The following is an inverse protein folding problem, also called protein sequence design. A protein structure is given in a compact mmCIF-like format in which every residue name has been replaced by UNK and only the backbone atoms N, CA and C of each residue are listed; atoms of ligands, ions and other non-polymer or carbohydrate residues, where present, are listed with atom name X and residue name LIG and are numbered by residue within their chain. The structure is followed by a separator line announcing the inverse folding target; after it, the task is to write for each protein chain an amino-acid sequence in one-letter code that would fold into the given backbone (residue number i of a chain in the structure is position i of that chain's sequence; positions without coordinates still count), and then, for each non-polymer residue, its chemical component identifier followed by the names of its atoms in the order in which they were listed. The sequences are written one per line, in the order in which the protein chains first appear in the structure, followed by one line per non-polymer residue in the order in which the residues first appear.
data_IF_484471594388
#
_entry.id   IF_484471594388
#
_cell.length_a   1.000
_cell.length_b   1.000
_cell.length_c   1.000
_cell.angle_alpha   90.00
_cell.angle_beta   90.00
_cell.angle_gamma   90.00
#
_symmetry.space_group_name_H-M   'P 1'
#
loop_
_entity.id
_entity.type
_entity.pdbx_description
1 polymer ?
#
# COMPACT_ATOMS: atom_id res chain seq x y z
N UNK A 1 -59.27 7.98 -15.23
CA UNK A 1 -59.34 8.27 -13.89
C UNK A 1 -59.90 9.20 -13.44
N UNK A 2 -60.88 8.95 -13.33
CA UNK A 2 -61.97 10.19 -12.51
C UNK A 2 -60.96 10.97 -11.72
N UNK A 3 -60.80 12.47 -11.68
CA UNK A 3 -60.06 13.19 -10.47
C UNK A 3 -61.01 13.91 -9.83
N UNK A 4 -61.44 13.94 -8.61
CA UNK A 4 -62.20 14.28 -7.83
C UNK A 4 -62.02 15.81 -7.06
N UNK A 5 -62.92 17.02 -7.29
CA UNK A 5 -62.09 17.87 -6.55
C UNK A 5 -62.08 18.23 -5.05
N UNK A 6 -60.98 18.06 -5.01
CA UNK A 6 -60.61 18.54 -3.35
C UNK A 6 -60.66 19.55 -2.76
N UNK A 7 -61.87 19.88 -2.10
CA UNK A 7 -61.39 21.45 -1.46
C UNK A 7 -60.65 22.07 -0.80
N UNK A 8 -59.21 22.56 -2.02
CA UNK A 8 -58.21 23.14 -0.66
C UNK A 8 -58.31 25.10 -0.82
N UNK A 9 -57.89 25.26 0.08
CA UNK A 9 -58.30 26.89 -0.05
C UNK A 9 -56.59 27.29 -0.51
N UNK A 10 -57.32 28.30 -1.65
CA UNK A 10 -56.31 28.66 -2.62
C UNK A 10 -56.11 30.24 -2.18
N UNK A 11 -54.75 30.21 -1.83
CA UNK A 11 -54.53 31.67 -1.77
C UNK A 11 -54.72 32.64 -3.31
N UNK A 12 -54.63 33.79 -2.59
CA UNK A 12 -54.69 34.76 -3.70
C UNK A 12 -53.67 34.75 -5.24
N UNK A 13 -54.17 35.16 -6.14
CA UNK A 13 -53.59 34.42 -7.36
C UNK A 13 -51.70 35.47 -6.63
N UNK A 14 -51.68 36.71 -6.45
CA UNK A 14 -50.60 37.46 -6.40
C UNK A 14 -49.42 37.18 -5.01
N UNK A 15 -50.32 36.25 -4.21
CA UNK A 15 -49.75 35.44 -2.71
C UNK A 15 -48.91 34.06 -3.54
N UNK A 16 -49.44 33.44 -4.41
CA UNK A 16 -49.12 32.02 -5.03
C UNK A 16 -47.53 32.40 -5.94
N UNK A 17 -47.56 33.74 -6.56
CA UNK A 17 -46.10 34.28 -7.44
C UNK A 17 -45.15 34.56 -6.71
N UNK A 18 -45.57 35.25 -5.29
CA UNK A 18 -44.38 35.98 -4.16
C UNK A 18 -44.27 34.39 -3.59
N UNK A 19 -44.91 33.73 -3.16
CA UNK A 19 -44.25 32.36 -2.48
C UNK A 19 -43.47 30.93 -3.59
N UNK A 20 -44.17 31.46 -4.67
CA UNK A 20 -43.39 30.34 -6.28
C UNK A 20 -41.67 31.07 -6.41
N UNK A 21 -41.45 33.03 -6.40
CA UNK A 21 -40.75 33.38 -6.20
C UNK A 21 -39.39 33.20 -5.11
N UNK A 22 -40.24 32.89 -4.25
CA UNK A 22 -39.21 32.42 -2.82
C UNK A 22 -38.68 31.30 -2.77
N UNK A 23 -39.81 30.09 -3.38
CA UNK A 23 -39.16 28.98 -3.51
C UNK A 23 -38.29 29.04 -4.46
N UNK A 24 -38.10 29.32 -5.70
CA UNK A 24 -37.29 29.80 -6.57
C UNK A 24 -36.01 30.45 -6.36
N UNK A 25 -35.86 30.85 -5.45
CA UNK A 25 -34.71 31.84 -5.11
C UNK A 25 -34.10 31.18 -4.04
N UNK A 26 -34.96 30.36 -3.18
CA UNK A 26 -34.23 29.26 -1.79
C UNK A 26 -33.61 28.24 -2.53
N UNK A 27 -33.80 27.69 -4.08
CA UNK A 27 -33.32 26.56 -4.46
C UNK A 27 -32.38 26.86 -5.48
N UNK A 28 -32.48 27.91 -5.45
CA UNK A 28 -31.32 28.17 -6.61
C UNK A 28 -29.91 28.86 -5.38
N UNK A 29 -30.01 29.48 -4.36
CA UNK A 29 -29.16 29.57 -3.13
C UNK A 29 -28.84 27.91 -2.69
N UNK A 30 -29.55 26.55 -2.42
CA UNK A 30 -29.31 25.29 -2.38
C UNK A 30 -28.56 24.91 -3.29
N UNK A 31 -28.60 24.88 -4.45
CA UNK A 31 -28.08 24.88 -5.86
C UNK A 31 -26.40 25.58 -5.84
N UNK A 32 -26.39 26.69 -5.03
CA UNK A 32 -24.81 27.24 -5.30
C UNK A 32 -24.31 26.59 -4.07
N UNK A 33 -25.13 26.46 -2.83
CA UNK A 33 -24.23 25.99 -1.76
C UNK A 33 -23.36 24.27 -2.21
N UNK A 34 -24.64 23.83 -2.62
CA UNK A 34 -24.28 22.15 -2.96
C UNK A 34 -23.07 22.36 -4.16
N UNK A 35 -22.94 23.12 -4.52
CA UNK A 35 -21.84 23.39 -5.93
C UNK A 35 -20.74 23.78 -4.77
N UNK A 36 -20.65 24.92 -4.35
CA UNK A 36 -19.39 25.32 -3.61
C UNK A 36 -18.81 24.31 -2.67
N UNK A 37 -19.67 23.37 -2.02
CA UNK A 37 -19.17 22.09 -1.14
C UNK A 37 -18.46 20.78 -2.38
N UNK A 38 -18.89 20.83 -3.25
CA UNK A 38 -18.87 19.96 -4.14
C UNK A 38 -17.07 20.59 -4.87
N UNK A 39 -16.85 21.79 -5.02
CA UNK A 39 -15.66 22.04 -5.48
C UNK A 39 -14.59 22.29 -3.84
N UNK A 40 -15.50 22.39 -3.23
CA UNK A 40 -14.20 22.49 -1.96
C UNK A 40 -13.55 20.93 -1.61
N UNK A 41 -14.48 19.78 -1.71
CA UNK A 41 -13.94 18.49 -1.82
C UNK A 41 -13.23 18.23 -2.53
N UNK A 42 -13.80 18.73 -4.30
CA UNK A 42 -12.47 19.00 -4.98
C UNK A 42 -11.17 19.49 -4.97
N UNK A 43 -11.22 20.83 -4.53
CA UNK A 43 -9.68 21.52 -3.87
C UNK A 43 -9.06 20.84 -2.59
N UNK A 44 -9.80 20.21 -1.60
CA UNK A 44 -9.16 19.49 -0.87
C UNK A 44 -8.36 18.14 -1.03
N UNK A 45 -8.86 17.19 -2.14
CA UNK A 45 -8.14 16.69 -2.66
C UNK A 45 -6.99 16.97 -3.42
N UNK A 46 -7.07 17.90 -4.26
CA UNK A 46 -6.35 18.50 -5.31
C UNK A 46 -5.03 19.15 -4.69
N UNK A 47 -5.27 19.31 -3.28
CA UNK A 47 -4.08 20.21 -2.49
C UNK A 47 -3.72 19.01 -1.36
N UNK A 48 -4.33 18.14 -1.03
CA UNK A 48 -3.46 16.10 -0.32
C UNK A 48 -2.40 16.26 -1.84
N UNK A 49 -3.13 15.54 -2.79
CA UNK A 49 -2.17 15.78 -3.55
C UNK A 49 -0.94 16.49 -3.94
N UNK A 50 -0.97 17.64 -4.07
CA UNK A 50 0.02 18.55 -4.53
C UNK A 50 0.88 18.01 -3.23
N UNK A 51 0.52 18.49 -2.13
CA UNK A 51 1.20 18.27 -0.73
C UNK A 51 1.97 16.70 -0.26
N UNK A 52 1.15 15.70 -0.76
CA UNK A 52 2.10 14.19 -1.04
C UNK A 52 3.09 14.38 -2.05
N UNK A 53 2.63 15.06 -3.44
CA UNK A 53 3.94 14.97 -4.16
C UNK A 53 5.40 16.07 -3.64
N UNK A 54 4.71 17.04 -2.97
CA UNK A 54 6.02 17.18 -2.69
C UNK A 54 7.12 17.13 -1.35
N UNK A 55 6.23 16.00 -0.97
CA UNK A 55 6.80 15.14 0.07
C UNK A 55 7.52 13.84 -0.41
N UNK A 56 7.10 13.59 -2.10
CA UNK A 56 7.80 12.66 -2.75
C UNK A 56 8.85 12.71 -3.56
N UNK A 57 8.83 14.80 -3.62
CA UNK A 57 9.89 15.18 -4.83
C UNK A 57 11.31 15.97 -3.47
N UNK A 58 10.96 16.27 -2.25
CA UNK A 58 11.98 16.36 -1.02
C UNK A 58 13.00 15.74 -1.47
N UNK A 59 14.05 16.25 -1.89
CA UNK A 59 15.30 15.90 -1.78
C UNK A 59 16.56 15.73 -1.06
N UNK A 60 16.10 17.14 0.58
CA UNK A 60 16.97 16.69 1.52
C UNK A 60 15.52 16.59 2.38
N UNK A 61 16.10 16.04 4.01
CA UNK A 61 15.19 15.73 5.26
C UNK A 61 14.44 17.50 5.42
N UNK A 62 15.09 18.96 5.37
CA UNK A 62 14.46 19.69 5.48
C UNK A 62 13.83 19.99 4.99
N UNK A 63 13.29 20.03 3.68
CA UNK A 63 12.36 20.10 2.37
C UNK A 63 11.21 19.35 2.86
N UNK A 64 11.64 18.12 3.21
CA UNK A 64 10.41 17.29 3.58
C UNK A 64 10.14 17.19 5.45
N UNK A 65 10.85 18.15 5.92
CA UNK A 65 9.65 18.25 7.27
C UNK A 65 9.06 19.07 6.77
N UNK A 66 9.57 20.47 6.01
CA UNK A 66 8.44 21.58 5.53
C UNK A 66 7.43 20.59 5.12
N UNK A 67 7.40 20.02 4.21
CA UNK A 67 6.54 19.61 3.31
C UNK A 67 5.67 18.67 4.07
N UNK A 68 5.94 18.04 5.24
CA UNK A 68 5.21 17.30 6.49
C UNK A 68 4.70 17.76 7.56
N UNK A 69 5.33 19.35 7.79
CA UNK A 69 4.64 19.96 8.48
C UNK A 69 3.37 20.43 7.95
N UNK A 70 3.53 21.02 6.70
CA UNK A 70 2.07 21.39 6.01
C UNK A 70 1.51 20.59 6.26
N UNK A 71 1.36 19.28 5.62
CA UNK A 71 0.13 18.34 5.88
C UNK A 71 -0.07 18.16 6.83
N UNK A 72 0.84 17.83 8.39
CA UNK A 72 0.59 18.15 9.60
C UNK A 72 -0.74 19.00 10.01
N UNK A 73 -0.03 20.17 9.86
CA UNK A 73 -1.14 21.60 10.59
C UNK A 73 -2.23 21.60 9.69
N UNK A 74 -2.68 20.76 8.67
CA UNK A 74 -3.96 20.98 7.95
C UNK A 74 -4.79 19.38 7.76
N UNK A 75 -4.12 18.35 9.15
CA UNK A 75 -4.39 17.29 8.88
C UNK A 75 -6.24 17.22 8.66
N UNK A 76 -6.99 17.67 9.79
CA UNK A 76 -8.02 17.61 10.09
C UNK A 76 -8.80 17.60 8.76
N UNK A 77 -8.95 18.54 7.85
CA UNK A 77 -9.52 19.16 6.56
C UNK A 77 -8.69 18.11 5.46
N UNK A 78 -7.57 17.78 5.16
CA UNK A 78 -7.37 16.64 4.37
C UNK A 78 -7.72 15.94 4.87
N UNK A 79 -7.67 15.17 5.86
CA UNK A 79 -7.94 13.92 6.25
C UNK A 79 -9.28 13.45 6.71
N UNK A 80 -10.91 14.14 6.62
CA UNK A 80 -11.51 14.14 7.25
C UNK A 80 -11.92 12.97 5.86
N UNK A 81 -11.44 12.61 4.70
CA UNK A 81 -12.00 11.95 3.65
C UNK A 81 -10.64 10.42 3.27
N UNK A 82 -11.82 9.33 3.77
CA UNK A 82 -10.46 7.86 3.56
C UNK A 82 -10.36 8.18 2.26
N UNK A 83 -10.38 8.56 0.84
CA UNK A 83 -9.92 8.69 -0.14
C UNK A 83 -8.05 9.07 0.10
N UNK A 84 -7.84 10.33 0.88
CA UNK A 84 -6.78 10.95 1.16
C UNK A 84 -5.92 9.87 1.79
N UNK A 85 -6.30 9.44 3.19
CA UNK A 85 -6.14 8.59 4.02
C UNK A 85 -5.18 7.30 3.29
N UNK A 86 -5.53 6.94 2.28
CA UNK A 86 -5.48 6.10 1.33
C UNK A 86 -3.94 6.14 0.57
N UNK A 87 -4.04 7.17 -0.03
CA UNK A 87 -3.10 8.05 -0.47
C UNK A 87 -1.72 8.22 0.28
N UNK A 88 -1.81 8.47 1.48
CA UNK A 88 -0.92 8.51 2.35
C UNK A 88 -0.42 7.43 2.83
N UNK A 89 -1.27 6.74 3.29
CA UNK A 89 -0.34 5.71 3.21
C UNK A 89 0.12 4.63 2.88
N UNK A 90 0.15 4.89 0.83
CA UNK A 90 0.85 4.19 -0.23
C UNK A 90 2.29 5.30 -0.05
N UNK A 91 1.85 6.92 0.41
CA UNK A 91 3.23 7.20 0.13
C UNK A 91 3.91 7.26 0.96
N UNK A 92 3.64 7.09 2.67
CA UNK A 92 4.41 6.34 3.55
C UNK A 92 5.30 5.56 3.33
N UNK A 93 4.54 4.11 2.52
CA UNK A 93 5.03 3.02 2.48
C UNK A 93 6.37 3.40 1.28
N UNK A 94 5.82 3.72 0.39
CA UNK A 94 7.10 4.25 -0.73
C UNK A 94 8.07 4.87 -0.69
N UNK A 95 7.99 6.11 0.47
CA UNK A 95 9.06 6.45 0.71
C UNK A 95 9.94 5.83 2.19
N UNK A 96 9.42 4.79 2.56
CA UNK A 96 10.41 3.67 3.28
C UNK A 96 10.78 2.66 2.98
N UNK A 97 10.19 2.02 1.60
CA UNK A 97 11.18 1.30 0.89
C UNK A 97 12.52 2.06 0.09
N UNK A 98 12.12 3.13 0.18
CA UNK A 98 13.29 4.62 -0.68
C UNK A 98 13.97 4.34 0.85
N UNK A 99 14.11 3.97 1.73
CA UNK A 99 14.80 5.21 2.96
C UNK A 99 14.55 6.19 3.41
N UNK A 100 13.86 6.87 2.84
CA UNK A 100 13.83 8.34 2.64
C UNK A 100 13.05 9.24 3.75
N UNK A 101 12.59 8.28 4.70
CA UNK A 101 11.75 8.31 5.85
C UNK A 101 12.33 9.14 6.75
N UNK A 102 13.70 8.62 7.42
CA UNK A 102 14.12 8.92 8.22
C UNK A 102 15.31 9.41 8.05
N UNK A 103 16.36 10.42 8.39
CA UNK A 103 17.70 11.04 8.34
C UNK A 103 19.10 9.70 8.07
N UNK A 104 19.32 9.71 7.32
CA UNK A 104 20.66 8.68 7.34
C UNK A 104 21.48 8.99 8.45
N UNK A 105 21.82 8.28 8.99
CA UNK A 105 23.15 8.52 10.40
C UNK A 105 24.45 8.47 9.49
N UNK A 106 25.24 9.11 9.27
CA UNK A 106 26.97 8.75 8.64
C UNK A 106 27.68 7.49 8.87
N UNK A 107 27.19 7.62 10.36
CA UNK A 107 28.35 6.26 11.05
C UNK A 107 27.22 5.16 11.54
N UNK A 108 26.62 4.98 11.22
CA UNK A 108 25.70 3.87 9.94
C UNK A 108 26.62 3.01 9.21
N UNK A 109 26.84 1.77 9.69
CA UNK A 109 27.26 0.75 8.97
C UNK A 109 26.66 0.40 7.51
N UNK A 110 27.57 0.82 6.40
CA UNK A 110 26.98 0.70 4.95
C UNK A 110 26.22 -1.12 5.06
N UNK A 111 25.49 -0.95 4.40
CA UNK A 111 24.70 -2.10 3.78
C UNK A 111 25.94 -3.57 3.42
N UNK A 112 27.07 -2.44 2.19
CA UNK A 112 28.12 -3.55 1.61
C UNK A 112 28.80 -4.17 2.66
N UNK A 113 29.10 -3.80 3.56
CA UNK A 113 29.75 -4.03 5.01
C UNK A 113 29.64 -5.47 5.55
N UNK A 114 27.92 -5.14 5.54
CA UNK A 114 27.00 -6.64 5.80
C UNK A 114 27.32 -7.05 4.88
N UNK A 115 26.94 -7.47 3.77
CA UNK A 115 27.41 -7.88 2.83
C UNK A 115 28.86 -8.63 2.82
N UNK A 116 29.48 -8.25 2.78
CA UNK A 116 31.09 -8.35 2.91
C UNK A 116 30.70 -9.54 4.24
N UNK A 117 30.41 -9.17 5.05
CA UNK A 117 30.13 -9.65 6.45
C UNK A 117 29.52 -11.44 6.85
N UNK A 118 28.04 -11.21 6.02
CA UNK A 118 27.00 -12.39 5.49
C UNK A 118 28.04 -13.55 4.50
N UNK A 119 28.70 -12.93 3.26
CA UNK A 119 29.69 -13.91 2.49
C UNK A 119 30.59 -13.94 2.94
N UNK A 120 31.19 -13.56 3.73
CA UNK A 120 32.57 -13.83 4.72
C UNK A 120 32.18 -15.06 5.56
N UNK A 121 31.01 -15.45 6.27
CA UNK A 121 30.52 -16.33 7.07
C UNK A 121 30.46 -17.62 6.18
N UNK A 122 32.11 -18.41 6.26
CA UNK A 122 31.93 -19.63 5.73
C UNK A 122 31.23 -20.37 6.18
N UNK A 123 29.92 -20.92 5.38
CA UNK A 123 29.42 -22.75 5.63
C UNK A 123 30.58 -23.67 6.92
N UNK A 124 30.07 -23.87 8.23
CA UNK A 124 30.56 -24.83 8.51
C UNK A 124 30.12 -26.07 8.19
N UNK A 125 31.47 -26.51 7.22
CA UNK A 125 31.63 -27.81 6.71
C UNK A 125 31.02 -29.17 7.37
N UNK A 126 29.99 -29.63 7.31
CA UNK A 126 29.08 -30.68 7.46
C UNK A 126 28.40 -31.42 6.25
N UNK A 127 28.99 -32.26 5.81
CA UNK A 127 27.85 -33.17 5.50
C UNK A 127 27.07 -32.57 4.12
N UNK A 128 27.45 -32.66 2.77
CA UNK A 128 27.35 -33.01 1.73
C UNK A 128 25.27 -32.97 1.08
N UNK A 129 24.41 -31.73 0.60
CA UNK A 129 23.85 -31.85 0.14
C UNK A 129 24.14 -30.66 -1.16
N UNK A 130 23.98 -31.66 -2.51
CA UNK A 130 23.23 -30.82 -3.26
C UNK A 130 22.70 -29.33 -3.50
N UNK A 131 23.61 -28.49 -3.10
CA UNK A 131 22.39 -27.26 -3.18
C UNK A 131 22.44 -26.78 -4.73
N UNK A 132 21.25 -26.72 -4.87
CA UNK A 132 20.90 -26.02 -6.74
C UNK A 132 21.65 -24.81 -6.52
N UNK A 133 22.62 -24.99 -7.21
CA UNK A 133 23.11 -23.42 -7.45
C UNK A 133 22.02 -22.69 -8.14
N UNK A 134 21.53 -21.38 -8.25
CA UNK A 134 20.69 -21.10 -8.50
C UNK A 134 21.38 -20.58 -9.68
N UNK A 135 20.91 -20.57 -11.14
CA UNK A 135 21.45 -20.21 -12.54
C UNK A 135 21.21 -18.57 -12.15
N UNK A 136 22.27 -18.12 -11.94
CA UNK A 136 22.38 -16.45 -11.96
C UNK A 136 21.59 -16.24 -12.63
N UNK A 137 20.20 -15.46 -12.67
CA UNK A 137 19.67 -14.46 -13.29
C UNK A 137 20.01 -13.30 -13.30
N UNK A 138 20.82 -12.98 -14.49
CA UNK A 138 21.02 -11.71 -14.37
C UNK A 138 20.12 -10.57 -13.94
N UNK A 139 19.56 -10.09 -12.69
CA UNK A 139 18.64 -9.06 -12.83
C UNK A 139 18.72 -7.87 -13.59
N UNK A 140 17.79 -7.56 -14.22
CA UNK A 140 17.49 -6.16 -14.49
C UNK A 140 17.89 -4.73 -13.79
N UNK A 141 18.66 -4.36 -13.69
CA UNK A 141 19.46 -3.37 -12.45
C UNK A 141 18.25 -1.83 -12.76
N UNK A 142 18.06 -1.65 -14.33
CA UNK A 142 17.83 -0.84 -15.47
C UNK A 142 16.41 -0.22 -14.64
N UNK A 143 15.90 -1.18 -13.64
CA UNK A 143 14.33 -1.02 -13.19
C UNK A 143 14.07 -0.62 -11.63
N UNK A 144 15.66 -0.67 -11.13
CA UNK A 144 15.58 -0.47 -9.96
C UNK A 144 15.90 0.82 -9.54
N UNK A 145 15.17 1.14 -8.23
CA UNK A 145 15.21 2.56 -7.92
C UNK A 145 16.19 3.35 -7.26
N UNK A 146 16.48 4.33 -6.92
CA UNK A 146 17.66 5.20 -6.55
C UNK A 146 17.07 4.43 -4.80
N UNK A 147 18.19 4.14 -4.46
CA UNK A 147 18.40 4.15 -2.65
C UNK A 147 19.61 4.67 -1.98
N UNK A 148 19.42 4.97 -0.77
CA UNK A 148 20.18 5.78 -0.25
C UNK A 148 22.02 5.24 -0.35
N UNK A 149 22.35 6.35 -0.22
CA UNK A 149 23.76 6.00 -0.20
C UNK A 149 24.75 4.54 0.99
N UNK A 150 24.23 4.99 1.93
CA UNK A 150 24.21 3.80 3.13
C UNK A 150 23.82 2.30 2.69
N UNK A 151 22.93 2.52 1.75
CA UNK A 151 22.02 1.01 1.27
C UNK A 151 22.66 0.51 -0.02
N UNK A 152 22.33 -0.31 -0.39
CA UNK A 152 22.55 -1.39 -1.35
C UNK A 152 21.81 -2.36 -1.56
N UNK A 153 21.43 -2.52 -3.32
CA UNK A 153 20.72 -3.54 -3.88
C UNK A 153 21.36 -4.98 -3.66
N UNK A 154 20.76 -6.36 -3.03
CA UNK A 154 21.27 -7.29 -3.10
C UNK A 154 20.50 -8.78 -3.16
N UNK A 155 21.06 -9.55 -4.25
CA UNK A 155 19.74 -10.74 -4.06
C UNK A 155 19.72 -11.69 -2.87
N UNK A 156 18.40 -12.21 -2.90
CA UNK A 156 18.04 -13.06 -1.80
C UNK A 156 18.97 -13.85 -1.20
N UNK A 157 19.28 -14.64 -2.17
CA UNK A 157 20.58 -15.56 -1.86
C UNK A 157 21.79 -15.09 -1.22
N UNK A 158 22.29 -13.83 -1.62
CA UNK A 158 23.24 -12.88 -0.70
C UNK A 158 22.87 -12.63 0.58
N UNK A 159 21.64 -12.95 1.23
CA UNK A 159 21.30 -12.58 2.41
C UNK A 159 20.82 -14.05 2.96
N UNK A 160 20.26 -14.33 2.63
CA UNK A 160 19.66 -15.77 3.05
C UNK A 160 19.50 -17.48 1.93
N UNK A 161 19.73 -18.12 3.13
CA UNK A 161 19.86 -19.24 2.78
C UNK A 161 18.45 -19.95 2.25
N UNK A 162 18.10 -20.65 1.33
CA UNK A 162 16.66 -21.56 1.58
C UNK A 162 16.71 -23.15 2.34
N UNK A 163 16.71 -23.19 3.33
CA UNK A 163 16.72 -24.54 4.16
C UNK A 163 15.88 -25.15 3.50
N UNK A 164 15.66 -26.08 2.53
CA UNK A 164 14.85 -26.91 2.12
C UNK A 164 15.35 -28.32 3.05
N UNK A 165 14.64 -28.93 4.31
CA UNK A 165 14.21 -29.94 5.49
C UNK A 165 13.93 -30.74 4.15
N UNK A 166 14.07 -30.57 2.74
CA UNK A 166 13.45 -31.93 1.93
C UNK A 166 14.15 -32.95 2.22
N UNK A 167 13.64 -33.64 3.05
CA UNK A 167 13.96 -35.26 3.81
C UNK A 167 14.31 -35.93 2.41
N UNK A 168 15.13 -36.89 1.68
CA UNK A 168 15.17 -37.58 0.59
C UNK A 168 14.33 -39.02 1.17
N UNK A 169 13.34 -39.20 0.39
CA UNK A 169 12.13 -40.39 0.25
C UNK A 169 13.05 -41.74 0.48
N UNK A 170 14.20 -41.84 -0.19
CA UNK A 170 14.77 -43.17 -0.42
C UNK A 170 15.62 -43.55 0.70
N UNK A 171 15.62 -42.57 1.69
CA UNK A 171 16.14 -42.46 2.88
C UNK A 171 15.44 -43.25 4.15
N UNK A 172 14.11 -43.05 3.72
CA UNK A 172 12.80 -43.41 4.90
C UNK A 172 11.68 -44.67 3.63
N UNK A 173 12.19 -45.82 3.99
CA UNK A 173 11.50 -46.59 2.68
C UNK A 173 9.94 -46.57 3.52
N UNK A 174 10.22 -46.81 4.48
CA UNK A 174 9.09 -47.30 5.01
C UNK A 174 8.14 -46.48 6.44
N UNK A 175 8.28 -45.24 6.22
CA UNK A 175 7.75 -44.02 6.45
C UNK A 175 6.52 -43.46 5.15
N UNK A 176 5.72 -43.55 5.83
CA UNK A 176 4.23 -42.92 4.97
C UNK A 176 4.74 -41.18 4.23
N UNK A 177 4.80 -41.26 2.91
CA UNK A 177 5.43 -40.39 2.42
C UNK A 177 4.05 -39.32 1.88
N UNK A 178 3.22 -38.28 2.46
CA UNK A 178 2.53 -37.40 2.43
C UNK A 178 2.50 -36.01 1.87
N UNK A 179 2.16 -35.98 0.58
CA UNK A 179 2.60 -34.58 0.15
C UNK A 179 1.28 -33.99 0.11
N UNK A 180 1.66 -32.50 0.13
CA UNK A 180 -0.04 -31.47 0.11
C UNK A 180 -1.49 -31.85 -0.57
N UNK A 181 -0.94 -32.81 -1.73
CA UNK A 181 -2.07 -33.72 -2.46
C UNK A 181 -2.69 -34.96 -1.62
N UNK A 182 -2.55 -35.12 -0.84
CA UNK A 182 -2.87 -36.68 0.25
C UNK A 182 -3.85 -35.73 0.86
N UNK A 183 -4.00 -34.39 0.71
CA UNK A 183 -4.53 -33.94 1.96
C UNK A 183 -5.56 -33.31 1.03
N UNK A 184 -7.09 -33.71 1.97
CA UNK A 184 -8.50 -33.00 0.96
C UNK A 184 -8.67 -31.61 1.73
N UNK A 185 -8.48 -30.65 0.49
CA UNK A 185 -8.71 -29.66 0.75
C UNK A 185 -9.96 -28.76 2.15
N UNK A 186 -9.21 -28.04 2.44
CA UNK A 186 -10.25 -27.72 3.98
C UNK A 186 -10.97 -28.74 4.72
N UNK A 187 -10.73 -29.78 5.03
CA UNK A 187 -11.24 -30.94 6.04
C UNK A 187 -10.03 -31.17 6.59
N UNK A 188 -8.74 -31.14 6.33
CA UNK A 188 -7.41 -31.55 7.15
C UNK A 188 -7.33 -33.17 6.64
N UNK A 189 -8.36 -34.34 5.99
CA UNK A 189 -8.80 -35.84 6.08
C UNK A 189 -7.50 -35.89 5.26
N UNK A 190 -6.54 -36.99 5.27
CA UNK A 190 -5.98 -37.67 4.42
C UNK A 190 -6.51 -38.47 3.57
N UNK A 191 -5.94 -38.53 2.57
CA UNK A 191 -6.81 -39.36 1.29
C UNK A 191 -5.37 -40.45 1.35
N UNK A 192 -5.93 -41.43 -0.11
CA UNK A 192 -4.72 -42.61 -0.46
C UNK A 192 -3.25 -42.23 -0.28
N UNK A 193 -2.38 -42.52 0.27
CA UNK A 193 -0.55 -42.30 -0.15
C UNK A 193 -0.09 -43.45 -0.15
N UNK A 194 0.68 -43.22 -1.03
CA UNK A 194 1.89 -44.70 -1.71
C UNK A 194 3.60 -44.44 -0.81
N UNK A 195 3.43 -45.06 -0.25
CA UNK A 195 4.67 -45.31 0.41
C UNK A 195 5.80 -45.73 -0.65
N UNK A 196 7.13 -44.97 -0.59
CA UNK A 196 7.98 -45.30 -2.02
C UNK A 196 8.41 -46.41 -1.97
N UNK A 197 8.43 -47.43 -2.82
CA UNK A 197 9.08 -49.29 -2.01
C UNK A 197 9.96 -49.26 -3.60
#
# INVERSE_FOLDING_TARGET
GRTYPLPFPLPPLAEQQRIVAKVDELFAQTRALEARMRQAQENVVTVNRAALHRLHTAQDNDKFQTAWHTIRDHFDVLYDDPRNVAELRQTILDLAVRGKLVPQDPNDEPAEELLKNIGGGKSTKNGRKESLKPTRVSVRTDTLHDVPSSWVWAQFFEVANIATNSTDPGLYPDLPHIAPDNIEKFTGRLLAYRTVA
#
